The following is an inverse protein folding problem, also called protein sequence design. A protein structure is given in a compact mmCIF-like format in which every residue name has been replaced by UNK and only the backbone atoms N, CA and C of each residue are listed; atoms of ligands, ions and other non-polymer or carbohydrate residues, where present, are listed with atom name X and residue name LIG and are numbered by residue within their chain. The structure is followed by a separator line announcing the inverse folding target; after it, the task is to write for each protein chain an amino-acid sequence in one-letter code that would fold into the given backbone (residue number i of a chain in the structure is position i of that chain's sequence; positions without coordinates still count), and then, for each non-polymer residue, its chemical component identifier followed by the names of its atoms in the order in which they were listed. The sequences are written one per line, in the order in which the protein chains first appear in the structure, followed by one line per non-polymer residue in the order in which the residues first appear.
data_IF_016749791526
#
_entry.id   IF_016749791526
#
_cell.length_a   1.000
_cell.length_b   1.000
_cell.length_c   1.000
_cell.angle_alpha   90.00
_cell.angle_beta   90.00
_cell.angle_gamma   90.00
#
_symmetry.space_group_name_H-M   'P 1'
#
loop_
_entity.id
_entity.type
_entity.pdbx_description
1 polymer ?
#
# COMPACT_ATOMS: atom_id res chain seq x y z
N UNK A 1 11.15 -7.96 10.50
CA UNK A 1 10.93 -9.14 9.69
C UNK A 1 10.26 -8.04 8.05
N UNK A 2 11.10 -8.70 7.19
CA UNK A 2 9.81 -7.53 5.87
C UNK A 2 8.63 -8.05 5.68
N UNK A 3 7.94 -7.54 5.82
CA UNK A 3 5.70 -7.58 5.20
C UNK A 3 5.93 -7.51 3.82
N UNK A 4 6.59 -6.81 2.74
CA UNK A 4 6.36 -6.39 1.82
C UNK A 4 6.56 -7.07 0.63
N UNK A 5 7.49 -8.41 1.05
CA UNK A 5 7.68 -9.55 -0.30
C UNK A 5 6.65 -10.59 0.24
N UNK A 6 5.72 -10.43 1.34
CA UNK A 6 4.46 -11.34 1.71
C UNK A 6 3.72 -10.90 1.18
N UNK A 7 3.56 -9.60 1.01
CA UNK A 7 2.18 -8.92 0.60
C UNK A 7 1.90 -9.34 -0.55
N UNK A 8 2.72 -8.60 -1.20
CA UNK A 8 3.05 -8.68 -2.47
C UNK A 8 2.99 -10.25 -3.35
N UNK A 9 3.99 -11.06 -2.59
CA UNK A 9 3.75 -12.56 -3.19
C UNK A 9 1.82 -13.27 -3.32
N UNK A 10 0.75 -12.73 -1.82
CA UNK A 10 -0.29 -12.40 -1.59
C UNK A 10 -1.06 -12.27 -3.02
N UNK A 11 -0.31 -11.40 -3.59
CA UNK A 11 -1.52 -10.47 -4.85
C UNK A 11 -2.00 -9.10 -4.09
N UNK A 12 -1.77 -9.03 -2.86
CA UNK A 12 -2.04 -7.37 -1.51
C UNK A 12 -0.79 -6.43 -2.49
N UNK A 13 -1.51 -4.73 -2.27
CA UNK A 13 -0.38 -4.00 -2.47
C UNK A 13 -0.27 -3.14 -1.07
N UNK A 14 0.96 -2.69 -1.33
CA UNK A 14 1.52 -1.99 0.07
C UNK A 14 2.44 -0.47 -0.77
N UNK A 15 1.70 0.67 0.03
CA UNK A 15 2.60 1.90 -0.35
C UNK A 15 2.55 3.05 1.02
N UNK A 16 3.33 3.74 0.72
CA UNK A 16 2.64 5.24 1.70
C UNK A 16 0.57 5.84 0.99
N UNK A 17 0.55 6.63 1.97
CA UNK A 17 -0.61 7.26 2.04
C UNK A 17 -0.50 8.26 0.36
N UNK A 18 0.56 8.50 -0.58
CA UNK A 18 0.85 8.85 -1.62
C UNK A 18 1.10 7.99 -2.56
N UNK A 19 1.15 6.89 -2.59
CA UNK A 19 0.94 5.79 -3.23
C UNK A 19 2.25 5.72 -3.79
N UNK A 20 3.55 6.50 -3.15
CA UNK A 20 5.12 6.15 -3.03
C UNK A 20 5.67 4.70 -2.41
N UNK A 21 6.96 4.82 -2.21
CA UNK A 21 7.65 3.62 -1.87
C UNK A 21 7.20 2.95 -0.15
N UNK A 22 6.99 2.20 0.13
CA UNK A 22 6.17 2.10 1.89
C UNK A 22 7.51 1.89 2.46
N UNK A 23 9.17 2.05 2.29
CA UNK A 23 10.05 2.04 2.90
C UNK A 23 11.29 3.56 3.47
N UNK A 24 10.09 4.33 3.22
CA UNK A 24 10.35 5.69 3.12
C UNK A 24 10.13 6.30 4.73
N UNK A 25 8.97 5.84 5.50
CA UNK A 25 9.12 5.77 6.72
C UNK A 25 8.14 6.65 6.41
N UNK A 26 7.05 6.36 7.70
CA UNK A 26 5.69 7.00 7.75
C UNK A 26 4.47 5.95 7.65
N UNK A 27 3.20 6.61 7.44
CA UNK A 27 1.88 5.43 7.77
C UNK A 27 2.18 5.13 6.37
N UNK A 28 1.97 3.70 6.29
CA UNK A 28 1.94 3.05 4.95
C UNK A 28 0.28 2.49 5.40
N UNK A 29 -0.08 2.19 3.76
CA UNK A 29 -1.35 1.33 3.69
C UNK A 29 -1.69 0.10 2.65
N UNK A 30 -2.07 -0.46 3.67
CA UNK A 30 -1.94 -2.35 2.70
C UNK A 30 -3.46 -2.70 2.41
N UNK A 31 -3.41 -2.87 1.07
CA UNK A 31 -5.02 -3.34 0.51
C UNK A 31 -5.02 -5.37 0.11
N UNK A 32 -6.00 -5.64 0.06
CA UNK A 32 -6.05 -7.14 -0.48
C UNK A 32 -5.72 -7.10 -2.17
N UNK A 33 -6.42 -6.00 -3.02
CA UNK A 33 -5.81 -5.99 -4.47
C UNK A 33 -5.19 -4.54 -4.34
N UNK A 34 -5.06 -4.04 -6.03
CA UNK A 34 -4.38 -3.13 -6.52
C UNK A 34 -6.00 -1.75 -6.95
N UNK A 35 -7.21 -2.84 -6.89
CA UNK A 35 -8.16 -2.16 -7.53
C UNK A 35 -8.61 -1.14 -5.97
N UNK A 36 -8.83 -1.77 -4.93
CA UNK A 36 -9.25 -1.36 -3.67
C UNK A 36 -7.61 0.07 -3.14
N UNK A 37 -6.65 -0.68 -3.17
CA UNK A 37 -5.45 -0.11 -2.84
C UNK A 37 -5.77 1.51 -3.64
N UNK A 38 -5.81 1.99 -4.74
CA UNK A 38 -6.06 2.84 -5.72
C UNK A 38 -6.86 3.45 -5.31
N UNK A 39 -8.15 3.24 -4.79
CA UNK A 39 -9.60 4.06 -3.99
C UNK A 39 -9.10 4.46 -3.28
N UNK A 40 -8.60 3.69 -2.18
CA UNK A 40 -7.61 4.03 -0.62
C UNK A 40 -7.35 5.67 -0.61
N UNK A 41 -6.10 4.93 -1.55
CA UNK A 41 -4.99 6.27 -2.23
C UNK A 41 -5.60 7.77 -2.67
N UNK A 42 -7.23 8.12 -3.46
CA UNK A 42 -7.68 8.24 -4.04
C UNK A 42 -8.45 9.21 -2.71
N UNK A 43 -9.19 8.30 -1.94
CA UNK A 43 -9.75 8.36 -0.89
C UNK A 43 -8.85 9.53 0.38
N UNK A 44 -7.27 9.17 0.75
CA UNK A 44 -6.63 10.08 1.60
C UNK A 44 -6.29 11.02 0.72
N UNK A 45 -6.69 11.40 -0.34
CA UNK A 45 -5.81 12.79 -1.16
C UNK A 45 -7.35 13.45 -1.55
N UNK A 46 -7.99 13.36 -1.13
CA UNK A 46 -8.96 14.07 -1.48
C UNK A 46 -9.79 15.37 -0.10
#
# INVERSE_FOLDING_TARGET
MAMLPIIKGAGGAITDWEGNDPSCGGNSIIASNKVLHRKVVEFLND
#
